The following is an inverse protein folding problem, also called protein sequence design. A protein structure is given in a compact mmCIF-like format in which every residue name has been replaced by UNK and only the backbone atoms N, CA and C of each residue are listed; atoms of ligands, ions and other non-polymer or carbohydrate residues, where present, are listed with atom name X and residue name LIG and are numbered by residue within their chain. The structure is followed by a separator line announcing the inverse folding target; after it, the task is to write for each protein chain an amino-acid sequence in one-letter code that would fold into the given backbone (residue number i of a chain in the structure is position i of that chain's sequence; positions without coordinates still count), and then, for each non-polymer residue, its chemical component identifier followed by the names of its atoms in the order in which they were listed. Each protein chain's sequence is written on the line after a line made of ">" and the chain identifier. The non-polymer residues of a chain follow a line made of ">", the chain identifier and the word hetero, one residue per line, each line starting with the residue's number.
data_IF_422543804827
#
_entry.id   IF_422543804827
#
_cell.length_a   1.000
_cell.length_b   1.000
_cell.length_c   1.000
_cell.angle_alpha   90.00
_cell.angle_beta   90.00
_cell.angle_gamma   90.00
#
_symmetry.space_group_name_H-M   'P 1'
#
loop_
_entity.id
_entity.type
_entity.pdbx_description
1 polymer ?
#
# COMPACT_ATOMS: atom_id res chain seq x y z
N UNK A 1 -30.57 10.32 -7.08
CA UNK A 1 -29.45 9.30 -6.70
C UNK A 1 -29.15 9.49 -5.22
N UNK A 2 -28.96 8.00 -4.58
CA UNK A 2 -28.66 8.41 -3.40
C UNK A 2 -27.11 8.10 -3.63
N UNK A 3 -26.57 8.54 -2.16
CA UNK A 3 -24.88 9.17 -1.99
C UNK A 3 -24.49 7.63 -1.91
N UNK A 4 -23.49 7.07 -2.52
CA UNK A 4 -22.96 6.05 -2.23
C UNK A 4 -22.60 5.34 -0.99
N UNK A 5 -22.83 4.48 -0.25
CA UNK A 5 -22.02 4.22 1.75
C UNK A 5 -21.41 3.27 1.90
N UNK A 6 -20.64 2.80 2.45
CA UNK A 6 -19.95 1.84 3.19
C UNK A 6 -20.63 0.32 2.67
N UNK A 7 -21.82 0.15 3.23
CA UNK A 7 -22.45 -0.95 2.80
C UNK A 7 -23.12 -1.57 1.73
N UNK A 8 -23.15 -0.20 0.68
CA UNK A 8 -23.01 -0.61 -0.63
C UNK A 8 -21.90 -0.89 -1.39
N UNK A 9 -20.80 -0.05 -0.96
CA UNK A 9 -19.55 -0.75 -1.37
C UNK A 9 -19.05 -2.17 -0.92
N UNK A 10 -19.10 -2.88 0.20
CA UNK A 10 -18.97 -4.42 0.86
C UNK A 10 -19.81 -4.90 -0.14
N UNK A 11 -21.12 -4.90 -0.29
CA UNK A 11 -22.23 -5.52 -0.96
C UNK A 11 -21.60 -5.64 -2.04
N UNK A 12 -21.31 -4.82 -3.12
CA UNK A 12 -20.56 -5.20 -3.83
C UNK A 12 -19.44 -5.99 -4.27
N UNK A 13 -18.24 -6.00 -3.42
CA UNK A 13 -17.10 -6.13 -3.38
C UNK A 13 -17.70 -7.76 -3.09
N UNK A 14 -18.49 -7.99 -1.89
CA UNK A 14 -18.75 -9.59 -1.31
C UNK A 14 -19.63 -9.97 -2.32
N UNK A 15 -20.40 -9.68 -3.75
CA UNK A 15 -20.82 -10.10 -4.42
C UNK A 15 -19.75 -10.88 -5.60
N UNK A 16 -18.89 -10.16 -5.96
CA UNK A 16 -17.69 -10.00 -6.92
C UNK A 16 -16.53 -10.61 -6.36
N UNK A 17 -16.14 -10.42 -5.41
CA UNK A 17 -14.97 -11.24 -4.98
C UNK A 17 -15.09 -12.64 -3.67
N UNK A 18 -16.35 -12.70 -3.16
CA UNK A 18 -16.61 -13.57 -2.39
C UNK A 18 -15.33 -13.76 -1.20
N UNK A 19 -14.72 -14.84 -1.09
CA UNK A 19 -13.61 -15.69 -0.23
C UNK A 19 -12.73 -14.84 -0.75
N UNK A 20 -12.02 -14.04 -1.72
CA UNK A 20 -11.19 -14.13 -2.25
C UNK A 20 -10.47 -12.53 -1.19
N UNK A 21 -11.46 -11.79 -0.62
CA UNK A 21 -11.45 -10.91 0.12
C UNK A 21 -11.44 -11.34 1.41
N UNK A 22 -11.32 -10.67 2.49
CA UNK A 22 -11.26 -10.81 3.82
C UNK A 22 -12.54 -9.99 4.44
N UNK A 23 -13.22 -10.26 5.29
CA UNK A 23 -14.45 -9.91 5.75
C UNK A 23 -14.13 -8.59 5.86
N UNK A 24 -14.93 -7.24 5.42
CA UNK A 24 -14.48 -5.86 5.15
C UNK A 24 -14.99 -5.39 6.91
N UNK A 25 -14.19 -4.62 7.26
CA UNK A 25 -14.27 -3.98 8.95
C UNK A 25 -14.11 -2.30 8.66
N UNK A 26 -14.77 -1.60 9.56
CA UNK A 26 -14.68 0.14 9.37
C UNK A 26 -13.84 0.42 11.01
N UNK A 27 -12.32 -0.19 11.36
CA UNK A 27 -11.79 0.86 12.23
C UNK A 27 -11.67 2.44 11.48
N UNK A 28 -11.83 2.56 13.14
CA UNK A 28 -12.49 4.32 12.81
C UNK A 28 -13.01 5.27 11.54
N UNK A 29 -14.40 4.03 11.30
CA UNK A 29 -14.96 4.49 10.52
C UNK A 29 -14.49 4.76 8.79
N UNK A 30 -13.47 3.80 8.69
CA UNK A 30 -12.84 3.54 7.42
C UNK A 30 -12.89 2.34 7.14
N UNK A 31 -13.57 1.97 5.81
CA UNK A 31 -13.87 0.66 5.05
C UNK A 31 -12.51 0.37 4.50
N UNK A 32 -12.23 -0.65 5.48
CA UNK A 32 -11.05 -1.48 5.01
C UNK A 32 -11.31 -3.38 5.23
N UNK A 33 -10.46 -4.02 4.38
CA UNK A 33 -10.25 -5.31 3.98
C UNK A 33 -9.31 -6.00 3.40
N UNK A 34 -8.55 -6.90 3.79
CA UNK A 34 -7.96 -7.15 2.92
C UNK A 34 -7.88 -8.62 1.49
N UNK A 35 -6.52 -8.61 0.66
CA UNK A 35 -6.81 -9.62 -0.35
C UNK A 35 -5.52 -9.83 -0.35
N UNK A 36 -5.50 -11.11 -1.29
CA UNK A 36 -4.00 -11.79 -1.55
C UNK A 36 -3.14 -10.83 -2.63
N UNK A 37 -1.99 -10.82 -3.00
CA UNK A 37 -0.85 -10.44 -4.63
C UNK A 37 -1.80 -10.93 -5.06
N UNK A 38 -2.62 -11.90 -5.61
CA UNK A 38 -2.60 -12.31 -6.89
C UNK A 38 -4.26 -11.93 -7.11
N UNK A 39 -4.66 -11.33 -6.33
CA UNK A 39 -6.39 -11.02 -6.62
C UNK A 39 -6.06 -9.69 -6.60
N UNK A 40 -5.33 -8.29 -6.03
CA UNK A 40 -5.22 -7.02 -5.86
C UNK A 40 -5.30 -6.31 -7.28
N UNK A 41 -4.57 -7.10 -8.38
CA UNK A 41 -4.95 -6.29 -9.78
C UNK A 41 -6.39 -6.28 -9.70
N UNK A 42 -7.42 -7.38 -10.02
CA UNK A 42 -8.79 -7.59 -10.01
C UNK A 42 -9.80 -6.49 -9.35
N UNK A 43 -9.09 -6.45 -7.93
CA UNK A 43 -9.86 -5.92 -7.03
C UNK A 43 -9.67 -4.34 -7.38
N UNK A 44 -8.53 -4.12 -7.57
CA UNK A 44 -8.14 -2.47 -7.96
C UNK A 44 -9.16 -2.15 -9.20
N UNK A 45 -8.72 -3.13 -10.81
CA UNK A 45 -9.77 -2.75 -11.64
C UNK A 45 -11.38 -3.05 -11.28
N UNK A 46 -11.48 -3.29 -10.84
CA UNK A 46 -13.17 -3.64 -10.29
C UNK A 46 -13.80 -2.22 -9.90
N UNK A 47 -12.60 -1.43 -8.70
CA UNK A 47 -13.11 -0.43 -7.43
C UNK A 47 -12.97 0.53 -8.99
N UNK A 48 -11.87 0.77 -9.85
CA UNK A 48 -11.99 1.94 -10.26
C UNK A 48 -13.00 1.53 -11.71
N UNK A 49 -13.66 0.75 -12.21
CA UNK A 49 -13.77 0.57 -13.91
C UNK A 49 -15.17 0.78 -13.45
N UNK A 50 -15.92 0.05 -12.04
CA UNK A 50 -17.47 -0.08 -11.85
C UNK A 50 -18.11 1.21 -11.58
N UNK A 51 -19.57 1.48 -12.76
CA UNK A 51 -20.18 2.46 -12.91
C UNK A 51 -20.49 3.26 -11.40
N UNK A 52 -20.69 2.22 -10.82
CA UNK A 52 -21.33 3.31 -9.00
C UNK A 52 -20.36 3.18 -8.33
N UNK A 53 -19.43 2.42 -8.47
CA UNK A 53 -18.51 2.77 -6.87
C UNK A 53 -17.28 4.10 -7.86
N UNK A 54 -16.95 3.49 -8.54
CA UNK A 54 -16.23 5.28 -9.32
C UNK A 54 -14.99 5.31 -8.54
N UNK A 55 -13.98 4.43 -8.15
CA UNK A 55 -12.95 4.87 -7.49
C UNK A 55 -11.74 5.32 -7.76
N UNK A 56 -12.03 6.51 -8.67
CA UNK A 56 -11.05 6.67 -10.12
C UNK A 56 -9.95 7.76 -8.94
N UNK A 57 -10.01 7.39 -7.64
CA UNK A 57 -8.58 8.44 -7.23
C UNK A 57 -7.76 7.74 -6.40
N UNK A 58 -6.61 7.12 -6.65
CA UNK A 58 -5.44 6.46 -5.76
C UNK A 58 -5.36 7.35 -4.87
N UNK A 59 -5.09 7.97 -3.63
CA UNK A 59 -4.78 8.76 -2.71
C UNK A 59 -3.60 7.98 -2.47
N UNK A 60 -3.10 6.92 -2.12
CA UNK A 60 -1.93 5.99 -1.41
C UNK A 60 -1.39 5.07 -1.73
N UNK A 61 -0.45 4.88 -1.50
CA UNK A 61 0.42 3.55 -1.95
C UNK A 61 1.19 3.72 -0.39
N UNK A 62 1.60 2.56 0.38
CA UNK A 62 2.73 2.59 1.30
C UNK A 62 3.02 1.18 1.96
N UNK A 63 3.77 1.08 2.28
CA UNK A 63 4.72 -0.58 2.89
C UNK A 63 4.64 -0.59 4.78
N UNK A 64 4.24 -1.53 4.74
CA UNK A 64 4.62 -1.60 6.51
C UNK A 64 4.96 -2.85 6.32
N UNK A 65 5.85 -3.45 7.63
CA UNK A 65 6.66 -4.22 7.94
C UNK A 65 6.59 -5.16 9.53
N UNK A 66 5.95 -5.84 9.46
CA UNK A 66 5.67 -6.74 10.47
C UNK A 66 6.74 -8.06 10.79
N UNK A 67 7.96 -8.12 10.99
CA UNK A 67 8.65 -9.39 10.93
C UNK A 67 8.56 -10.30 11.75
N UNK A 68 6.88 -10.44 12.73
CA UNK A 68 6.66 -11.48 13.68
C UNK A 68 5.77 -12.76 12.85
N UNK A 69 5.40 -11.86 11.67
CA UNK A 69 4.36 -12.23 10.65
C UNK A 69 5.13 -13.50 9.66
N UNK A 70 4.73 -14.03 9.26
CA UNK A 70 4.79 -14.89 8.60
C UNK A 70 5.01 -14.25 6.94
N UNK A 71 3.97 -13.45 6.54
CA UNK A 71 3.70 -12.82 5.83
C UNK A 71 4.11 -11.52 6.08
N UNK A 72 5.50 -10.90 6.34
CA UNK A 72 5.85 -10.02 6.97
C UNK A 72 5.62 -8.49 6.33
N UNK A 73 6.24 -8.27 4.98
CA UNK A 73 5.45 -7.30 4.51
C UNK A 73 4.18 -7.19 4.33
N UNK A 74 3.52 -5.78 4.30
CA UNK A 74 1.89 -5.70 3.80
C UNK A 74 2.35 -4.00 2.85
N UNK A 75 1.29 -3.94 1.62
CA UNK A 75 1.65 -2.98 1.03
C UNK A 75 -0.01 -2.05 1.03
N UNK A 76 -0.52 -1.34 1.59
CA UNK A 76 -1.75 -0.34 1.64
C UNK A 76 -1.81 0.11 0.77
N UNK A 77 -3.14 0.00 0.02
CA UNK A 77 -3.68 0.87 -1.36
C UNK A 77 -5.16 1.94 -0.59
N UNK A 78 -5.05 3.25 -0.49
CA UNK A 78 -5.92 3.89 -0.41
C UNK A 78 -6.56 4.45 -1.53
N UNK A 79 -7.73 4.06 -1.66
CA UNK A 79 -8.87 4.61 -2.67
C UNK A 79 -9.78 5.40 -2.39
N UNK A 80 -10.21 6.27 -2.83
CA UNK A 80 -10.86 7.06 -3.18
C UNK A 80 -12.07 7.45 -4.61
N UNK A 81 -13.44 7.18 -4.13
CA UNK A 81 -14.58 7.57 -4.82
C UNK A 81 -14.55 8.99 -5.00
N UNK A 82 -13.81 10.27 -5.71
CA UNK A 82 -14.35 11.73 -5.62
C UNK A 82 -15.88 12.00 -5.69
N UNK A 83 -16.24 11.67 -6.72
CA UNK A 83 -17.55 11.56 -7.08
C UNK A 83 -18.54 11.10 -5.81
N UNK A 84 -18.50 10.07 -5.29
CA UNK A 84 -19.30 9.69 -3.89
C UNK A 84 -18.99 10.01 -3.01
N UNK A 85 -17.88 10.22 -2.27
CA UNK A 85 -16.65 10.94 -0.85
C UNK A 85 -16.69 9.72 -0.67
N UNK A 86 -16.50 8.47 -0.67
CA UNK A 86 -16.45 7.58 -0.15
C UNK A 86 -14.60 7.02 -0.33
N UNK A 87 -14.55 6.42 0.61
CA UNK A 87 -12.90 5.70 0.99
C UNK A 87 -12.45 4.23 1.25
N UNK A 88 -11.85 3.61 0.87
CA UNK A 88 -11.21 2.39 1.01
C UNK A 88 -9.77 2.43 1.30
N UNK A 89 -9.53 1.19 2.32
CA UNK A 89 -8.21 0.79 2.33
C UNK A 89 -8.41 -0.73 2.47
N UNK A 90 -7.18 -0.80 1.03
CA UNK A 90 -7.00 -2.36 0.92
C UNK A 90 -5.67 -2.64 1.59
N UNK A 91 -5.50 -4.01 2.03
CA UNK A 91 -4.21 -4.20 2.23
C UNK A 91 -3.94 -5.55 2.14
N UNK A 92 -2.93 -6.07 1.62
CA UNK A 92 -2.10 -6.89 1.26
C UNK A 92 -0.65 -7.45 1.76
N UNK A 93 -0.95 -8.88 2.14
CA UNK A 93 0.36 -9.17 2.90
C UNK A 93 1.17 -10.28 2.17
N UNK A 94 2.61 -10.29 1.78
CA UNK A 94 3.41 -10.88 1.28
C UNK A 94 4.40 -11.30 2.10
N UNK A 95 5.47 -11.79 1.57
CA UNK A 95 6.48 -12.86 2.10
C UNK A 95 7.72 -11.64 2.07
N UNK A 96 8.13 -11.57 2.70
CA UNK A 96 9.65 -10.26 3.21
C UNK A 96 10.72 -10.66 2.62
N UNK A 97 11.17 -12.27 2.39
CA UNK A 97 12.28 -12.70 1.63
C UNK A 97 12.32 -12.14 -0.03
N UNK A 98 10.97 -12.38 -0.28
CA UNK A 98 10.45 -12.13 -1.75
C UNK A 98 9.24 -11.05 -1.95
N UNK A 99 9.26 -10.05 -1.64
CA UNK A 99 8.21 -8.93 -1.53
C UNK A 99 7.65 -8.22 -3.03
N UNK A 100 6.98 -9.56 -3.88
CA UNK A 100 6.34 -9.12 -5.01
C UNK A 100 4.72 -9.39 -5.26
N UNK A 101 4.31 -8.47 -5.63
CA UNK A 101 3.50 -7.40 -5.78
C UNK A 101 3.03 -7.22 -7.46
N UNK A 102 2.34 -7.13 -7.93
CA UNK A 102 1.34 -6.72 -9.52
C UNK A 102 1.27 -5.03 -9.17
N UNK A 103 2.27 -4.66 -10.36
CA UNK A 103 2.33 -2.67 -10.48
C UNK A 103 0.45 -2.27 -10.79
N UNK A 104 0.35 -1.42 -9.55
CA UNK A 104 -1.43 -0.32 -9.80
C UNK A 104 -0.79 0.49 -11.34
N UNK A 105 0.46 0.89 -11.87
CA UNK A 105 0.76 1.98 -12.63
C UNK A 105 0.09 1.92 -13.69
N UNK A 106 -0.59 0.83 -14.73
CA UNK A 106 -1.68 0.39 -15.56
C UNK A 106 -3.53 1.28 -15.10
N UNK A 107 -3.17 1.27 -13.86
CA UNK A 107 -4.76 1.65 -13.62
C UNK A 107 -4.93 3.39 -12.89
N UNK A 108 -3.42 3.36 -12.57
CA UNK A 108 -3.63 4.88 -11.84
C UNK A 108 -1.65 5.20 -12.12
N UNK A 109 -1.52 6.31 -13.23
CA UNK A 109 -0.16 6.60 -13.47
C UNK A 109 0.90 7.28 -12.21
N UNK A 110 -0.54 8.07 -11.36
CA UNK A 110 0.14 8.38 -9.60
C UNK A 110 0.86 7.31 -8.77
N UNK A 111 0.50 5.80 -8.90
CA UNK A 111 0.92 5.14 -8.60
C UNK A 111 2.54 4.94 -9.07
N UNK A 112 2.93 5.28 -9.90
CA UNK A 112 4.31 5.17 -10.33
C UNK A 112 5.00 5.83 -9.59
N UNK A 113 5.42 7.34 -9.06
CA UNK A 113 5.70 7.86 -7.89
C UNK A 113 6.13 6.46 -6.57
N UNK A 114 4.39 6.47 -5.97
CA UNK A 114 4.16 6.38 -4.71
C UNK A 114 4.87 4.47 -4.42
N UNK A 115 4.35 3.79 -6.25
CA UNK A 115 5.52 2.47 -5.71
C UNK A 115 6.72 2.29 -5.63
N UNK A 116 7.44 3.36 -6.52
CA UNK A 116 8.92 3.66 -6.25
C UNK A 116 9.67 4.28 -4.94
N UNK A 117 8.65 5.14 -4.08
CA UNK A 117 8.83 5.47 -2.45
C UNK A 117 8.88 3.97 -2.00
N UNK A 118 7.70 3.24 -2.34
CA UNK A 118 7.42 1.91 -0.80
C UNK A 118 8.28 0.68 -1.69
N UNK A 119 8.93 0.99 -2.67
CA UNK A 119 9.97 0.27 -3.26
C UNK A 119 11.77 1.01 -2.54
N UNK A 120 11.70 1.95 -2.71
CA UNK A 120 12.68 2.39 -2.03
C UNK A 120 13.26 2.64 -0.40
N UNK A 121 11.79 2.23 0.28
CA UNK A 121 12.02 1.84 1.71
C UNK A 121 11.77 1.04 2.30
N UNK A 122 10.87 -0.13 1.54
CA UNK A 122 10.89 -1.45 2.19
C UNK A 122 10.84 -2.56 1.17
N UNK A 123 11.55 -2.37 0.06
CA UNK A 123 12.19 -3.07 -0.82
C UNK A 123 10.75 -3.99 -1.83
N UNK A 124 10.24 -3.64 -1.64
CA UNK A 124 8.57 -4.29 -2.39
C UNK A 124 8.94 -3.52 -4.08
N UNK A 125 8.96 -5.24 -4.82
CA UNK A 125 9.36 -5.32 -6.39
C UNK A 125 8.09 -5.17 -6.65
N UNK A 126 7.53 -4.43 -7.47
CA UNK A 126 5.86 -4.22 -8.28
C UNK A 126 6.18 -4.06 -9.67
N UNK A 127 5.79 -5.66 -9.70
CA UNK A 127 6.26 -6.59 -10.84
C UNK A 127 5.15 -5.66 -11.88
N UNK A 128 5.72 -5.75 -13.12
CA UNK A 128 5.25 -4.52 -14.34
C UNK A 128 5.28 -3.13 -14.40
N UNK A 129 5.92 -2.92 -13.27
CA UNK A 129 6.66 -0.96 -13.35
C UNK A 129 6.98 -0.92 -14.19
N UNK A 130 6.79 0.35 -14.99
CA UNK A 130 7.93 0.80 -16.14
C UNK A 130 9.04 1.50 -15.75
N UNK A 131 9.40 1.79 -14.56
CA UNK A 131 10.59 2.72 -13.96
C UNK A 131 10.81 2.31 -12.56
N UNK A 132 10.80 1.16 -12.24
CA UNK A 132 11.55 0.53 -10.40
C UNK A 132 12.75 1.26 -9.98
N UNK A 133 12.90 2.29 -9.58
CA UNK A 133 14.20 3.16 -9.28
C UNK A 133 14.05 3.39 -7.84
N UNK A 134 14.55 3.91 -7.48
CA UNK A 134 15.15 4.82 -5.65
C UNK A 134 14.64 6.12 -6.48
N UNK A 135 13.98 6.63 -5.56
CA UNK A 135 13.49 8.10 -5.05
C UNK A 135 13.90 8.93 -4.40
N UNK A 136 13.78 8.41 -3.33
CA UNK A 136 14.62 9.25 -1.83
C UNK A 136 15.86 9.19 -1.47
N UNK A 137 16.02 7.45 -1.25
CA UNK A 137 17.39 7.70 -1.10
C UNK A 137 18.02 7.46 -1.65
N UNK A 138 19.83 7.50 -1.76
CA UNK A 138 20.89 7.38 -2.81
C UNK A 138 20.62 6.07 -3.54
N UNK A 139 21.50 6.20 -4.52
CA UNK A 139 21.06 5.15 -5.84
C UNK A 139 22.01 3.84 -5.32
N UNK A 140 23.02 3.74 -4.38
CA UNK A 140 23.99 2.96 -3.98
C UNK A 140 23.68 2.47 -2.44
N UNK A 141 22.44 2.79 -1.77
CA UNK A 141 22.08 2.08 -0.90
C UNK A 141 21.65 0.93 -0.79
N UNK A 142 21.97 -0.19 -0.10
CA UNK A 142 21.88 -1.82 0.33
C UNK A 142 20.94 -1.85 0.81
N UNK A 143 20.28 -1.11 1.69
CA UNK A 143 19.72 -1.68 2.81
C UNK A 143 17.91 -0.82 2.36
N UNK A 144 17.14 -0.88 3.10
CA UNK A 144 15.68 -0.75 3.15
C UNK A 144 15.27 -0.28 4.22
N UNK A 145 15.31 1.48 4.42
CA UNK A 145 15.89 1.73 5.83
C UNK A 145 14.08 1.75 6.72
N UNK A 146 13.26 1.47 6.17
CA UNK A 146 12.13 1.55 6.55
C UNK A 146 11.34 -0.04 7.25
N UNK A 147 12.47 -1.08 6.88
CA UNK A 147 12.09 -2.10 7.73
C UNK A 147 12.65 -2.09 8.94
N UNK A 148 12.04 -3.04 9.94
CA UNK A 148 11.95 -2.80 11.07
C UNK A 148 13.71 -3.52 11.66
N UNK A 149 14.39 -4.08 10.77
CA UNK A 149 15.60 -4.75 11.03
C UNK A 149 16.77 -3.57 11.20
N UNK A 150 16.17 -2.13 10.93
CA UNK A 150 16.98 -1.16 11.31
C UNK A 150 16.97 -0.44 11.47
N UNK A 151 17.39 -0.28 12.92
CA UNK A 151 17.28 0.85 14.05
C UNK A 151 16.95 2.18 13.56
N UNK A 152 15.95 3.45 13.93
CA UNK A 152 16.16 4.54 13.44
C UNK A 152 17.44 4.97 14.29
N UNK A 153 18.26 4.51 15.23
CA UNK A 153 19.44 5.09 15.54
C UNK A 153 20.49 4.15 15.78
N UNK A 154 21.74 3.89 15.19
CA UNK A 154 22.78 2.89 15.06
C UNK A 154 23.15 3.27 16.68
N UNK A 155 22.86 2.18 17.02
CA UNK A 155 23.21 1.65 18.57
C UNK A 155 24.73 1.62 18.82
N UNK A 156 25.93 1.71 17.93
CA UNK A 156 27.17 1.80 17.68
C UNK A 156 27.39 3.12 17.14
N UNK A 157 26.49 4.16 17.01
CA UNK A 157 27.04 4.96 16.20
C UNK A 157 27.96 6.18 17.12
N UNK A 158 29.16 6.18 17.21
CA UNK A 158 29.61 7.40 17.83
C UNK A 158 29.04 8.76 17.18
N UNK A 159 28.27 9.27 18.20
CA UNK A 159 27.36 10.73 18.16
C UNK A 159 28.94 11.80 18.03
N UNK A 160 28.47 12.40 16.75
CA UNK A 160 28.83 13.60 16.27
C UNK A 160 29.00 14.35 17.49
N UNK A 161 29.20 14.78 18.26
CA UNK A 161 29.29 16.23 19.80
C UNK A 161 28.73 17.51 18.80
N UNK A 162 27.09 17.07 18.97
CA UNK A 162 26.75 18.51 17.76
C UNK A 162 27.04 19.98 19.13
N UNK A 163 27.99 20.67 19.04
CA UNK A 163 28.24 21.75 20.01
C UNK A 163 27.46 22.91 20.07
N UNK A 164 26.30 22.85 18.48
CA UNK A 164 25.52 24.22 18.25
C UNK A 164 24.31 23.67 18.49
N UNK A 165 23.60 22.47 18.98
CA UNK A 165 22.36 21.92 18.93
C UNK A 165 22.14 21.72 20.71
N UNK A 166 23.24 21.17 21.54
CA UNK A 166 22.99 21.12 22.75
C UNK A 166 22.51 20.14 23.09
N UNK A 167 22.74 18.41 22.45
CA UNK A 167 22.31 17.38 22.12
C UNK A 167 23.88 16.68 22.66
#
# INVERSE_FOLDING_TARGET
>A
MGKLNNQQVIQSLTSAFGDRISVPSEPYGFLTFETSAENISDVLRFLKEDKELKFNYLTDITGIHYPEQKLSIGVIYHLHSLSNNVRVRIKVFIDGDAPHIPTATKLWEGANWMERETYDFFGIIFDGHPNLVRVLNVDDMTVFPMRREHPLEDPNRVDKKDYFFGR
#
